data_IF_331078439661
#
_entry.id   IF_331078439661
#
_cell.length_a   1.000
_cell.length_b   1.000
_cell.length_c   1.000
_cell.angle_alpha   90.00
_cell.angle_beta   90.00
_cell.angle_gamma   90.00
#
_symmetry.space_group_name_H-M   'P 1'
#
loop_
_entity.id
_entity.type
_entity.pdbx_description
1 polymer ?
#
# COMPACT_ATOMS: atom_id res chain seq x y z
N UNK A 1 6.65 -14.50 31.75
CA UNK A 1 8.07 -13.45 31.66
C UNK A 1 7.57 -12.35 30.21
N UNK A 2 7.14 -12.02 30.19
CA UNK A 2 7.12 -10.88 29.41
C UNK A 2 8.36 -10.35 27.92
N UNK A 3 7.72 -11.42 27.02
CA UNK A 3 9.05 -11.11 25.87
C UNK A 3 9.74 -10.01 24.92
N UNK A 4 10.46 -9.78 24.95
CA UNK A 4 10.42 -8.47 24.76
C UNK A 4 11.13 -8.36 22.87
N UNK A 5 10.75 -7.57 21.91
CA UNK A 5 10.40 -7.28 20.71
C UNK A 5 10.95 -5.92 20.36
N UNK A 6 12.02 -6.18 19.39
CA UNK A 6 13.11 -4.99 18.58
C UNK A 6 11.82 -4.83 16.89
N UNK A 7 11.24 -4.05 16.63
CA UNK A 7 10.17 -3.22 15.33
C UNK A 7 11.27 -1.98 14.90
N UNK A 8 12.04 -2.98 13.61
CA UNK A 8 13.01 -2.15 12.72
C UNK A 8 12.03 -1.10 11.75
N UNK A 9 12.01 0.11 11.61
CA UNK A 9 11.31 1.03 11.03
C UNK A 9 10.09 1.51 11.69
N UNK A 10 10.53 2.80 11.94
CA UNK A 10 9.09 3.81 12.80
C UNK A 10 7.90 4.48 11.61
N UNK A 11 7.52 3.59 10.77
CA UNK A 11 7.02 3.99 9.41
C UNK A 11 5.50 3.59 10.22
N UNK A 12 4.29 3.53 9.10
CA UNK A 12 3.14 3.44 9.85
C UNK A 12 3.10 1.77 9.72
N UNK A 13 4.08 0.61 9.36
CA UNK A 13 3.76 -0.50 9.30
C UNK A 13 3.83 -1.10 10.87
N UNK A 14 5.35 -0.50 10.66
CA UNK A 14 5.99 -0.32 12.43
C UNK A 14 5.32 0.08 13.60
N UNK A 15 5.11 1.18 13.06
CA UNK A 15 4.21 1.68 14.46
C UNK A 15 2.90 1.30 14.76
N UNK A 16 2.16 0.23 14.04
CA UNK A 16 0.95 0.17 13.97
C UNK A 16 1.51 -1.48 14.44
N UNK A 17 2.09 -2.19 14.24
CA UNK A 17 2.73 -3.30 14.97
C UNK A 17 3.24 -3.03 16.31
N UNK A 18 4.21 -2.32 16.67
CA UNK A 18 4.47 -1.76 17.47
C UNK A 18 3.13 -1.93 18.64
N UNK A 19 2.33 -1.59 18.12
CA UNK A 19 1.13 -0.67 18.70
C UNK A 19 0.53 -2.15 19.21
N UNK A 20 0.08 -2.64 18.44
CA UNK A 20 -0.93 -4.25 18.29
C UNK A 20 -0.04 -5.12 19.69
N UNK A 21 1.44 -5.42 18.96
CA UNK A 21 2.38 -5.78 20.15
C UNK A 21 2.37 -5.75 21.93
N UNK A 22 2.75 -4.55 21.89
CA UNK A 22 2.25 -3.81 22.98
C UNK A 22 1.17 -4.36 24.03
N UNK A 23 -0.19 -3.63 22.93
CA UNK A 23 -1.46 -4.29 23.41
C UNK A 23 -1.62 -5.99 23.85
N UNK A 24 -0.93 -6.62 23.25
CA UNK A 24 -0.52 -8.28 23.63
C UNK A 24 0.30 -8.57 24.91
N UNK A 25 0.73 -7.48 25.15
CA UNK A 25 1.66 -7.52 26.95
C UNK A 25 3.17 -7.48 26.24
N UNK A 26 3.82 -7.65 25.08
CA UNK A 26 5.10 -7.58 24.92
C UNK A 26 5.70 -6.29 25.52
N UNK A 27 6.56 -6.60 25.66
CA UNK A 27 7.65 -4.92 26.04
C UNK A 27 8.34 -4.76 24.47
N UNK A 28 7.82 -3.40 23.58
CA UNK A 28 8.39 -3.04 22.50
C UNK A 28 9.09 -1.84 22.06
N UNK A 29 10.18 -2.45 21.78
CA UNK A 29 11.20 -1.24 20.75
C UNK A 29 11.14 -0.68 19.66
N UNK A 30 11.07 0.43 19.37
CA UNK A 30 10.97 0.70 17.94
C UNK A 30 12.27 1.43 17.65
N UNK A 31 13.29 1.29 16.80
CA UNK A 31 14.26 1.28 16.49
C UNK A 31 13.81 1.89 14.75
N UNK A 32 14.75 3.40 14.64
CA UNK A 32 14.55 4.22 12.70
C UNK A 32 15.98 4.63 12.38
N UNK A 33 15.79 4.96 11.47
CA UNK A 33 17.34 5.40 10.95
C UNK A 33 17.28 7.15 10.90
N UNK A 34 15.87 7.37 11.68
CA UNK A 34 16.00 8.60 11.31
C UNK A 34 14.88 8.96 12.46
N UNK A 35 14.29 10.38 12.56
CA UNK A 35 12.66 11.04 13.06
C UNK A 35 11.90 10.18 12.22
N UNK A 36 10.88 9.93 13.06
CA UNK A 36 9.41 8.81 12.78
C UNK A 36 8.60 10.21 11.57
N UNK A 37 9.10 11.51 11.40
CA UNK A 37 8.76 12.03 10.77
C UNK A 37 9.17 12.40 9.50
N UNK A 38 10.34 11.77 8.90
CA UNK A 38 10.70 12.24 7.89
C UNK A 38 10.56 11.40 6.82
N UNK A 39 9.79 10.12 6.73
CA UNK A 39 9.30 9.01 5.97
C UNK A 39 8.47 9.64 5.35
N UNK A 40 8.07 8.51 4.16
CA UNK A 40 6.75 8.21 3.29
C UNK A 40 5.45 8.55 4.22
N UNK A 41 5.37 7.37 5.47
CA UNK A 41 4.08 7.58 5.73
C UNK A 41 3.50 8.62 6.59
N UNK A 42 4.75 9.39 6.80
CA UNK A 42 4.12 10.86 7.61
C UNK A 42 3.79 11.84 6.40
N UNK A 43 4.39 12.03 5.25
CA UNK A 43 4.21 13.09 4.28
C UNK A 43 2.91 12.06 3.16
N UNK A 44 1.85 11.35 3.39
CA UNK A 44 1.02 10.61 2.70
C UNK A 44 0.28 11.26 2.96
N UNK A 45 -1.24 11.29 1.92
CA UNK A 45 -2.55 12.48 2.61
C UNK A 45 -3.29 11.80 3.61
N UNK A 46 -3.17 10.80 3.33
CA UNK A 46 -4.04 10.08 4.88
C UNK A 46 -5.40 9.42 4.45
N UNK A 47 -5.38 9.76 3.28
CA UNK A 47 -7.05 8.63 2.70
C UNK A 47 -7.20 7.44 3.06
N UNK A 48 -8.85 7.01 3.83
CA UNK A 48 -8.42 5.56 3.93
C UNK A 48 -9.85 5.70 3.45
N UNK A 49 -9.69 4.53 2.27
CA UNK A 49 -10.08 4.52 0.86
C UNK A 49 -11.05 3.13 0.60
N UNK A 50 -11.76 2.44 1.24
CA UNK A 50 -12.38 1.44 1.63
C UNK A 50 -13.44 0.93 0.22
N UNK A 51 -13.88 2.08 -0.61
CA UNK A 51 -14.08 2.06 -2.28
C UNK A 51 -13.49 1.52 -2.69
N UNK A 52 -11.82 1.53 -2.79
CA UNK A 52 -11.28 1.24 -3.90
C UNK A 52 -10.88 -0.35 -3.68
N UNK A 53 -11.31 -0.58 -4.45
CA UNK A 53 -11.42 -2.50 -4.23
C UNK A 53 -10.98 -3.06 -5.95
N UNK A 54 -10.81 -2.25 -6.49
CA UNK A 54 -10.50 -2.92 -7.84
C UNK A 54 -9.10 -2.19 -8.16
N UNK A 55 -7.53 -3.19 -8.82
CA UNK A 55 -6.72 -3.56 -8.46
C UNK A 55 -6.25 -2.15 -9.98
N UNK A 56 -5.12 -1.17 -10.09
CA UNK A 56 -4.16 -0.91 -10.51
C UNK A 56 -4.34 -1.48 -12.23
N UNK A 57 -3.93 -2.69 -11.81
CA UNK A 57 -3.71 -3.51 -12.93
C UNK A 57 -5.52 -4.42 -13.45
N UNK A 58 -6.20 -3.60 -13.76
CA UNK A 58 -7.20 -4.18 -14.47
C UNK A 58 -7.35 -4.55 -15.78
N UNK A 59 -8.56 -5.03 -16.72
CA UNK A 59 -8.08 -5.24 -17.83
C UNK A 59 -8.75 -3.69 -18.73
N UNK A 60 -7.97 -2.96 -19.57
CA UNK A 60 -8.34 -2.12 -19.88
C UNK A 60 -7.71 -0.65 -19.65
N UNK A 61 -6.71 -0.81 -18.47
CA UNK A 61 -6.59 0.16 -17.84
C UNK A 61 -4.86 0.62 -18.54
N UNK A 62 -4.32 -0.53 -19.42
CA UNK A 62 -3.26 -0.38 -20.17
C UNK A 62 -3.29 0.45 -21.01
N UNK A 63 -4.25 0.50 -22.22
CA UNK A 63 -4.92 0.82 -22.97
C UNK A 63 -4.79 2.55 -22.53
N UNK A 64 -5.78 2.46 -21.16
CA UNK A 64 -5.79 4.10 -20.94
C UNK A 64 -4.59 4.89 -20.38
N UNK A 65 -3.65 3.97 -19.95
CA UNK A 65 -2.57 4.87 -19.23
C UNK A 65 -1.78 5.07 -20.14
N UNK A 66 -1.71 4.57 -21.47
CA UNK A 66 -1.24 4.85 -22.62
C UNK A 66 -1.19 6.17 -23.20
N UNK A 67 -3.38 5.85 -23.58
CA UNK A 67 -3.18 7.69 -23.97
C UNK A 67 -3.30 8.37 -22.78
N UNK A 68 -2.91 8.45 -21.45
CA UNK A 68 -3.22 8.85 -20.98
C UNK A 68 -1.67 9.76 -20.53
N UNK A 69 -0.86 9.01 -20.90
CA UNK A 69 0.99 9.77 -20.77
C UNK A 69 1.18 10.48 -21.84
N UNK A 70 -0.09 10.69 -23.12
CA UNK A 70 0.12 11.72 -24.00
C UNK A 70 -0.94 13.53 -23.80
N UNK A 71 -1.78 12.45 -22.38
CA UNK A 71 -2.52 14.11 -22.26
C UNK A 71 -1.94 14.75 -21.17
N UNK A 72 -1.68 16.12 -21.72
CA UNK A 72 -0.87 17.03 -20.54
C UNK A 72 -0.93 17.36 -18.97
N UNK A 73 -2.06 16.92 -19.01
CA UNK A 73 -3.37 17.15 -17.72
C UNK A 73 -3.47 16.08 -16.87
N UNK A 74 -3.08 14.60 -17.59
CA UNK A 74 -2.69 13.89 -16.58
C UNK A 74 -2.02 13.72 -15.72
N UNK A 75 -2.25 13.59 -14.28
CA UNK A 75 -1.39 13.06 -13.03
C UNK A 75 -0.33 11.89 -13.62
N UNK A 76 -0.77 10.78 -14.22
CA UNK A 76 -0.54 9.54 -14.67
C UNK A 76 1.25 9.63 -15.99
N UNK A 77 2.23 9.38 -15.44
CA UNK A 77 3.29 9.34 -16.30
C UNK A 77 3.93 8.06 -16.16
N UNK A 78 4.76 7.66 -17.02
CA UNK A 78 5.47 6.21 -17.08
C UNK A 78 6.74 6.75 -17.80
N UNK A 79 7.83 7.39 -17.04
CA UNK A 79 9.07 7.37 -17.69
C UNK A 79 8.81 6.66 -18.65
N UNK A 80 9.80 6.31 -20.64
CA UNK A 80 9.50 4.95 -20.38
C UNK A 80 11.52 4.64 -20.37
N UNK A 81 11.46 3.21 -20.21
CA UNK A 81 13.00 3.25 -20.05
C UNK A 81 13.32 2.03 -20.99
N UNK A 82 14.73 2.15 -21.35
CA UNK A 82 15.10 0.64 -22.24
C UNK A 82 16.14 0.10 -21.54
N UNK A 83 15.69 -0.83 -20.53
CA UNK A 83 16.14 -2.02 -19.71
C UNK A 83 15.42 -2.97 -19.50
N UNK A 84 15.97 -4.52 -19.49
CA UNK A 84 15.33 -5.20 -19.36
C UNK A 84 14.21 -5.76 -18.20
N UNK A 85 14.79 -5.17 -17.40
CA UNK A 85 13.85 -4.75 -15.68
C UNK A 85 12.54 -4.40 -15.90
N UNK A 86 12.57 -3.12 -16.59
CA UNK A 86 11.24 -2.44 -17.57
C UNK A 86 10.29 -3.26 -18.19
N UNK A 87 11.08 -4.20 -19.24
CA UNK A 87 10.23 -4.67 -20.26
C UNK A 87 9.77 -5.75 -19.22
N UNK A 88 10.47 -6.88 -18.38
CA UNK A 88 9.93 -7.59 -17.21
C UNK A 88 8.29 -6.97 -16.71
N UNK A 89 8.80 -5.73 -16.18
CA UNK A 89 7.76 -5.33 -15.23
C UNK A 89 6.69 -5.19 -16.18
N UNK A 90 6.71 -4.56 -17.37
CA UNK A 90 5.72 -4.22 -18.40
C UNK A 90 4.83 -5.53 -18.64
N UNK A 91 5.17 -6.23 -18.91
CA UNK A 91 4.99 -8.20 -19.07
C UNK A 91 4.19 -8.57 -18.06
N UNK A 92 4.81 -9.06 -16.93
CA UNK A 92 4.96 -8.85 -16.59
C UNK A 92 3.04 -8.15 -15.59
N UNK A 93 2.61 -6.80 -15.69
CA UNK A 93 1.85 -6.28 -15.21
C UNK A 93 0.73 -6.18 -16.34
N UNK A 94 0.90 -6.80 -17.77
CA UNK A 94 0.14 -7.03 -18.82
C UNK A 94 -0.73 -8.45 -17.91
N UNK A 95 0.32 -9.29 -18.37
CA UNK A 95 -0.37 -11.19 -17.81
C UNK A 95 -1.02 -10.60 -16.65
N UNK A 96 -0.83 -9.35 -15.28
CA UNK A 96 -1.93 -9.18 -14.75
C UNK A 96 -3.46 -8.76 -14.81
N UNK A 97 -2.97 -8.38 -15.69
CA UNK A 97 -4.11 -7.53 -16.01
C UNK A 97 -5.39 -8.01 -16.80
N UNK A 98 -5.95 -9.33 -16.27
CA UNK A 98 -6.62 -10.14 -17.01
C UNK A 98 -8.16 -10.46 -15.64
N UNK A 99 -9.23 -10.33 -16.39
CA UNK A 99 -10.43 -10.01 -15.28
C UNK A 99 -10.60 -11.48 -14.53
N UNK A 100 -10.33 -12.42 -14.54
CA UNK A 100 -10.26 -13.02 -13.25
C UNK A 100 -9.24 -13.33 -12.57
N UNK A 101 -8.22 -12.29 -12.76
CA UNK A 101 -7.21 -12.42 -11.79
C UNK A 101 -7.82 -10.75 -10.52
N UNK A 102 -8.68 -10.52 -11.21
CA UNK A 102 -8.93 -8.80 -10.97
C UNK A 102 -10.32 -9.33 -9.91
N UNK A 103 -11.31 -9.93 -10.21
CA UNK A 103 -12.36 -10.70 -9.73
C UNK A 103 -11.75 -11.45 -8.58
N UNK A 104 -10.56 -12.25 -8.55
CA UNK A 104 -10.16 -12.80 -7.60
C UNK A 104 -9.49 -12.58 -6.38
N UNK A 105 -8.89 -10.97 -6.74
CA UNK A 105 -8.46 -9.78 -5.95
C UNK A 105 -9.45 -9.08 -5.06
N UNK A 106 -10.09 -8.75 -5.97
CA UNK A 106 -11.40 -7.57 -5.14
C UNK A 106 -11.67 -8.14 -4.03
N UNK A 107 -12.54 -9.71 -3.53
CA UNK A 107 -12.89 -9.70 -2.65
C UNK A 107 -11.84 -9.90 -1.13
N UNK A 108 -10.25 -10.18 -1.68
CA UNK A 108 -9.15 -9.68 -0.43
C UNK A 108 -9.00 -8.26 -0.54
N UNK A 109 -8.59 -7.39 -1.25
CA UNK A 109 -9.10 -6.07 -1.05
C UNK A 109 -9.84 -5.35 -0.36
N UNK A 110 -11.06 -5.59 -0.82
CA UNK A 110 -12.54 -4.97 -0.20
C UNK A 110 -12.17 -5.64 1.46
N UNK A 111 -11.49 -6.82 1.98
CA UNK A 111 -11.71 -7.26 3.11
C UNK A 111 -10.80 -6.67 4.19
N UNK A 112 -9.24 -6.29 3.56
CA UNK A 112 -8.50 -5.75 3.82
C UNK A 112 -8.98 -4.21 3.90
N UNK A 113 -9.39 -3.71 3.05
CA UNK A 113 -9.94 -2.41 3.36
C UNK A 113 -10.90 -1.95 4.47
N UNK A 114 -11.83 -2.64 4.86
CA UNK A 114 -12.83 -2.61 5.67
C UNK A 114 -12.20 -2.69 6.54
N UNK A 115 -11.03 -3.74 6.92
CA UNK A 115 -10.38 -4.31 8.51
C UNK A 115 -9.99 -2.93 8.76
N UNK A 116 -8.94 -2.28 7.77
CA UNK A 116 -7.84 -1.18 7.71
C UNK A 116 -8.93 0.21 7.88
N UNK A 117 -10.30 0.75 7.23
CA UNK A 117 -10.76 1.37 8.18
C UNK A 117 -11.42 1.01 9.68
N UNK A 118 -11.97 -0.22 9.96
CA UNK A 118 -12.12 -0.07 11.29
C UNK A 118 -10.99 -0.46 12.39
N UNK A 119 -10.05 -0.44 12.13
CA UNK A 119 -9.10 -0.45 12.92
C UNK A 119 -8.85 1.14 13.14
N UNK A 120 -8.38 1.98 12.03
CA UNK A 120 -8.39 3.23 12.35
C UNK A 120 -9.61 3.98 12.89
N UNK A 121 -10.77 3.66 12.77
CA UNK A 121 -11.98 4.24 13.90
C UNK A 121 -12.06 3.74 15.16
N UNK A 122 -11.11 2.51 15.59
CA UNK A 122 -11.33 2.18 16.58
C UNK A 122 -9.93 2.76 17.34
N UNK A 123 -9.09 2.79 16.69
CA UNK A 123 -8.00 3.96 17.69
C UNK A 123 -8.27 5.35 18.07
N UNK A 124 -8.98 5.60 17.10
CA UNK A 124 -9.58 7.47 17.25
C UNK A 124 -10.45 7.67 18.19
N UNK A 125 -10.57 6.82 18.93
CA UNK A 125 -11.61 6.51 20.09
C UNK A 125 -11.29 6.20 21.42
N UNK A 126 -9.75 5.97 21.25
CA UNK A 126 -8.81 5.99 22.66
C UNK A 126 -8.11 7.10 22.59
#
# INVERSE_FOLDING_TARGET
MKKNVIVIGGGIIGLFSAYFLQKEGYKVTVIDKSDISSGASFVNAGYITPSHIVPLAAPGMIAKGIKWMFSPTSPFYIKPRWNIDFFKWAWNFHKSSTKGKVEKAMPVIKKINVISREIYSSIKKT
#
